data_IF_142842140582
#
_entry.id   IF_142842140582
#
_cell.length_a   1.000
_cell.length_b   1.000
_cell.length_c   1.000
_cell.angle_alpha   90.00
_cell.angle_beta   90.00
_cell.angle_gamma   90.00
#
_symmetry.space_group_name_H-M   'P 1'
#
loop_
_entity.id
_entity.type
_entity.pdbx_description
1 polymer ?
#
# COMPACT_ATOMS: atom_id res chain seq x y z
N UNK A 1 -9.03 0.08 -32.39
CA UNK A 1 -9.25 -1.45 -31.13
C UNK A 1 -8.27 -1.15 -30.48
N UNK A 2 -7.21 -0.19 -30.50
CA UNK A 2 -5.89 -0.31 -29.14
C UNK A 2 -6.12 0.09 -27.99
N UNK A 3 -7.04 1.41 -28.20
CA UNK A 3 -6.80 2.37 -26.97
C UNK A 3 -7.20 1.36 -25.42
N UNK A 4 -8.14 0.57 -25.19
CA UNK A 4 -8.46 -0.59 -24.65
C UNK A 4 -7.47 -1.48 -23.79
N UNK A 5 -6.58 -2.00 -24.73
CA UNK A 5 -5.28 -2.79 -24.50
C UNK A 5 -4.46 -2.11 -23.28
N UNK A 6 -4.42 -1.04 -23.44
CA UNK A 6 -3.15 -0.34 -22.82
C UNK A 6 -3.16 -0.03 -21.59
N UNK A 7 -4.56 0.03 -20.84
CA UNK A 7 -5.22 0.29 -19.53
C UNK A 7 -4.69 -0.80 -18.62
N UNK A 8 -4.74 -1.70 -19.09
CA UNK A 8 -3.93 -3.22 -17.99
C UNK A 8 -2.82 -3.94 -18.11
N UNK A 9 -1.97 -2.97 -18.98
CA UNK A 9 -0.39 -3.45 -18.83
C UNK A 9 0.72 -3.02 -18.10
N UNK A 10 1.64 -3.90 -17.39
CA UNK A 10 2.04 -3.94 -16.25
C UNK A 10 3.17 -2.86 -16.96
N UNK A 11 3.87 -1.58 -16.50
CA UNK A 11 4.78 -0.40 -16.90
C UNK A 11 5.65 -1.19 -17.62
N UNK A 12 6.31 -2.46 -16.97
CA UNK A 12 7.90 -2.88 -17.68
C UNK A 12 7.51 -3.34 -18.89
N UNK A 13 6.41 -3.90 -19.27
CA UNK A 13 6.02 -4.62 -20.79
C UNK A 13 5.43 -2.95 -21.32
N UNK A 14 4.95 -1.79 -21.33
CA UNK A 14 5.33 -0.63 -22.03
C UNK A 14 6.38 -0.35 -22.01
N UNK A 15 7.55 0.01 -21.09
CA UNK A 15 8.97 0.30 -21.42
C UNK A 15 9.44 -0.29 -21.95
N UNK A 16 9.11 -2.03 -22.25
CA UNK A 16 9.77 -2.92 -23.14
C UNK A 16 9.51 -2.49 -24.66
N UNK A 17 7.64 -2.32 -24.88
CA UNK A 17 7.37 -1.73 -26.40
C UNK A 17 8.32 -0.74 -26.75
N UNK A 18 8.40 0.46 -25.89
CA UNK A 18 8.48 1.24 -25.86
C UNK A 18 10.25 1.34 -26.72
N UNK A 19 11.16 0.19 -25.92
CA UNK A 19 12.28 0.56 -26.05
C UNK A 19 12.38 -0.23 -27.53
N UNK A 20 11.68 -1.34 -27.36
CA UNK A 20 11.43 -2.65 -28.85
C UNK A 20 10.98 -2.04 -30.12
N UNK A 21 10.28 -0.61 -30.09
CA UNK A 21 9.85 0.37 -30.94
C UNK A 21 10.96 1.18 -31.63
N UNK A 22 11.70 1.69 -30.62
CA UNK A 22 12.75 2.57 -30.90
C UNK A 22 13.62 1.54 -31.85
N UNK A 23 14.23 0.25 -31.28
CA UNK A 23 15.41 -0.12 -31.64
C UNK A 23 14.96 -0.94 -32.57
N UNK A 24 13.87 -1.01 -33.11
CA UNK A 24 12.94 -1.81 -34.20
C UNK A 24 13.44 -0.14 -35.48
N UNK A 25 13.23 0.74 -35.21
CA UNK A 25 12.96 2.12 -35.79
C UNK A 25 14.89 2.06 -36.32
N UNK A 26 15.49 2.14 -35.30
CA UNK A 26 16.99 2.69 -35.57
C UNK A 26 17.79 1.55 -36.29
N UNK A 27 17.57 0.08 -36.29
CA UNK A 27 17.43 -1.05 -36.88
C UNK A 27 17.29 -0.87 -38.69
N UNK A 28 15.82 -0.56 -38.45
CA UNK A 28 15.06 -0.29 -40.04
C UNK A 28 15.68 0.76 -40.66
N UNK A 29 16.32 2.09 -40.17
CA UNK A 29 16.62 3.09 -40.26
C UNK A 29 18.08 3.03 -40.96
N UNK A 30 18.75 2.04 -39.54
CA UNK A 30 20.19 2.19 -40.50
C UNK A 30 20.21 1.23 -41.27
N UNK A 31 19.67 0.26 -41.39
CA UNK A 31 19.63 -0.45 -43.06
C UNK A 31 18.97 0.41 -44.40
N UNK A 32 18.10 0.80 -44.30
CA UNK A 32 17.88 1.55 -45.23
C UNK A 32 19.05 2.49 -45.75
N UNK A 33 19.47 3.48 -44.59
CA UNK A 33 20.09 4.60 -45.33
C UNK A 33 21.79 3.59 -45.77
N UNK A 34 21.69 2.46 -45.52
CA UNK A 34 22.79 1.59 -45.87
C UNK A 34 23.02 1.44 -46.94
N UNK A 35 22.26 0.77 -47.52
CA UNK A 35 21.52 0.08 -48.74
C UNK A 35 20.85 1.97 -49.98
N UNK A 36 20.62 2.89 -49.37
CA UNK A 36 20.20 4.07 -50.28
C UNK A 36 20.98 4.59 -50.38
N UNK A 37 21.81 5.25 -49.46
CA UNK A 37 23.11 6.07 -49.39
C UNK A 37 24.69 5.61 -49.90
N UNK A 38 24.65 4.28 -49.41
CA UNK A 38 25.83 3.33 -49.49
C UNK A 38 26.74 3.79 -48.23
N UNK A 39 26.73 4.54 -47.65
CA UNK A 39 26.97 4.87 -45.84
C UNK A 39 27.85 3.37 -45.22
N UNK A 40 28.59 3.84 -44.28
CA UNK A 40 28.87 2.95 -43.53
C UNK A 40 27.94 2.27 -42.60
N UNK A 41 27.59 1.27 -41.81
CA UNK A 41 26.66 0.75 -41.04
C UNK A 41 27.03 1.86 -39.59
N UNK A 42 28.31 2.31 -39.50
CA UNK A 42 28.10 3.22 -38.52
C UNK A 42 27.67 4.66 -39.05
N UNK A 43 27.93 4.99 -39.95
CA UNK A 43 27.01 6.50 -40.34
C UNK A 43 25.83 6.41 -40.59
N UNK A 44 25.53 5.18 -40.95
CA UNK A 44 24.13 5.04 -40.73
C UNK A 44 23.68 5.11 -39.84
N UNK A 45 24.29 4.28 -38.72
CA UNK A 45 23.98 4.28 -37.96
C UNK A 45 23.39 5.33 -36.56
N UNK A 46 24.28 6.30 -37.03
CA UNK A 46 24.73 7.56 -36.54
C UNK A 46 23.79 9.21 -37.00
N UNK A 47 23.53 9.02 -38.10
CA UNK A 47 22.69 9.26 -38.77
C UNK A 47 21.45 9.48 -38.40
N UNK A 48 20.86 7.83 -38.24
CA UNK A 48 19.48 7.49 -37.82
C UNK A 48 19.40 7.86 -36.26
N UNK A 49 20.03 8.03 -35.59
CA UNK A 49 20.25 8.48 -33.44
C UNK A 49 20.39 9.77 -33.50
N UNK A 50 21.11 10.65 -34.31
CA UNK A 50 21.31 11.75 -34.50
C UNK A 50 20.22 12.61 -34.87
N UNK A 51 19.07 11.67 -35.70
CA UNK A 51 18.18 12.57 -36.44
C UNK A 51 16.55 12.08 -35.73
N UNK A 52 16.54 10.78 -35.52
CA UNK A 52 15.50 10.19 -34.13
C UNK A 52 15.58 11.13 -33.14
N UNK A 53 16.67 11.63 -32.08
CA UNK A 53 16.46 12.22 -31.28
C UNK A 53 16.80 14.03 -31.42
N UNK A 54 17.29 14.15 -32.45
CA UNK A 54 16.38 15.37 -33.27
C UNK A 54 17.55 16.38 -32.79
N UNK A 55 18.83 15.26 -32.83
CA UNK A 55 20.13 16.59 -32.18
C UNK A 55 20.39 17.00 -33.88
N UNK A 56 20.20 16.54 -34.43
CA UNK A 56 20.64 16.71 -36.57
C UNK A 56 21.69 17.48 -37.17
N UNK A 57 22.81 17.11 -36.58
CA UNK A 57 24.32 17.73 -36.75
C UNK A 57 24.51 18.02 -38.47
N UNK A 58 24.14 17.55 -39.07
CA UNK A 58 23.88 18.07 -40.28
C UNK A 58 25.46 17.71 -41.35
N UNK A 59 26.43 16.83 -40.30
CA UNK A 59 27.47 16.21 -41.08
C UNK A 59 27.16 15.30 -41.77
N UNK A 60 26.26 14.48 -41.90
CA UNK A 60 25.50 13.72 -42.65
C UNK A 60 24.13 13.93 -43.03
N UNK A 61 24.23 13.88 -44.70
CA UNK A 61 22.53 13.88 -45.37
C UNK A 61 22.23 13.82 -46.28
N UNK A 62 21.13 13.49 -46.48
CA UNK A 62 20.64 12.44 -47.92
C UNK A 62 21.29 13.38 -49.40
N UNK A 63 21.71 12.36 -50.27
CA UNK A 63 22.52 13.05 -51.53
C UNK A 63 21.34 13.31 -52.51
N UNK A 64 20.59 11.62 -52.35
CA UNK A 64 19.51 11.56 -53.76
C UNK A 64 18.19 12.18 -53.35
N UNK A 65 17.24 12.47 -54.46
CA UNK A 65 16.14 13.41 -54.30
C UNK A 65 14.92 12.00 -53.77
N UNK A 66 15.18 10.95 -54.15
CA UNK A 66 14.55 9.84 -53.41
C UNK A 66 14.68 9.55 -51.76
N UNK A 67 16.03 9.51 -51.31
CA UNK A 67 16.38 9.54 -49.99
C UNK A 67 15.84 10.94 -49.33
N UNK A 68 15.79 11.98 -49.40
CA UNK A 68 15.52 13.11 -48.86
C UNK A 68 13.73 13.16 -48.71
N UNK A 69 13.54 12.61 -49.53
CA UNK A 69 11.94 12.35 -49.57
C UNK A 69 11.69 11.41 -48.91
N UNK A 70 12.10 9.99 -48.31
CA UNK A 70 12.03 8.92 -47.51
C UNK A 70 12.45 9.51 -46.39
N UNK A 71 13.33 10.34 -46.17
CA UNK A 71 14.12 11.16 -44.57
C UNK A 71 13.19 11.57 -44.41
N UNK A 72 12.39 12.75 -45.30
CA UNK A 72 11.33 13.60 -44.27
C UNK A 72 9.98 12.51 -43.58
N UNK A 73 9.49 11.34 -44.72
CA UNK A 73 8.67 10.53 -44.01
C UNK A 73 9.18 9.75 -42.88
N UNK A 74 10.30 9.45 -43.20
CA UNK A 74 11.27 8.62 -41.71
C UNK A 74 11.36 9.85 -40.66
N UNK A 75 11.51 11.15 -40.78
CA UNK A 75 11.16 11.91 -39.36
C UNK A 75 10.29 12.76 -39.23
N UNK A 76 9.10 12.13 -39.69
CA UNK A 76 7.39 12.71 -39.47
C UNK A 76 7.23 11.44 -38.49
N UNK A 77 7.17 10.36 -38.85
CA UNK A 77 7.29 9.25 -38.79
C UNK A 77 7.89 8.42 -37.27
N UNK A 78 9.11 9.09 -37.05
CA UNK A 78 10.46 8.51 -35.87
C UNK A 78 9.67 9.49 -35.03
N UNK A 79 9.60 11.21 -35.09
CA UNK A 79 9.25 11.78 -34.05
C UNK A 79 7.96 11.83 -33.48
N UNK A 80 6.72 11.16 -34.58
CA UNK A 80 5.35 10.82 -33.60
C UNK A 80 5.06 9.83 -32.94
N UNK A 81 6.41 8.72 -33.24
CA UNK A 81 6.13 7.17 -32.43
C UNK A 81 7.35 7.14 -31.39
N UNK A 82 8.11 8.58 -31.25
CA UNK A 82 8.81 8.88 -29.70
C UNK A 82 8.40 9.49 -29.20
N UNK A 83 7.51 10.43 -29.19
CA UNK A 83 6.47 11.58 -28.36
C UNK A 83 5.46 10.46 -27.92
N UNK A 84 4.82 9.77 -28.82
CA UNK A 84 4.02 9.01 -28.11
C UNK A 84 4.56 7.74 -27.43
N UNK A 85 5.55 7.15 -27.56
CA UNK A 85 6.01 6.34 -26.38
C UNK A 85 6.01 6.75 -24.93
N UNK A 86 6.62 8.71 -25.22
CA UNK A 86 7.08 9.17 -23.90
C UNK A 86 5.76 9.26 -23.41
N UNK A 87 4.61 9.79 -24.12
CA UNK A 87 3.04 9.55 -23.35
C UNK A 87 2.99 8.95 -22.78
N UNK A 88 3.15 7.24 -23.31
CA UNK A 88 2.64 5.65 -22.76
C UNK A 88 3.39 6.10 -21.57
N UNK A 89 4.81 6.22 -21.26
CA UNK A 89 5.33 5.89 -20.18
C UNK A 89 5.11 7.09 -19.11
N UNK A 90 5.02 8.14 -19.81
CA UNK A 90 4.54 9.35 -18.47
C UNK A 90 3.28 8.93 -18.20
N UNK A 91 2.13 8.73 -18.82
CA UNK A 91 1.13 8.48 -18.11
C UNK A 91 0.99 7.03 -17.36
N UNK A 92 1.65 5.96 -17.82
CA UNK A 92 1.84 4.75 -16.57
C UNK A 92 2.34 4.72 -15.88
N UNK A 93 3.63 5.94 -15.54
CA UNK A 93 4.39 6.32 -14.28
C UNK A 93 3.53 7.30 -13.42
N UNK A 94 2.34 7.82 -14.03
CA UNK A 94 1.69 8.33 -13.03
C UNK A 94 0.29 7.71 -12.32
N UNK A 95 -0.20 6.84 -13.03
CA UNK A 95 -1.06 5.52 -13.09
C UNK A 95 -0.13 4.75 -11.72
N UNK A 96 0.99 4.06 -11.83
CA UNK A 96 1.68 3.39 -10.65
C UNK A 96 1.77 4.44 -9.37
N UNK A 97 1.79 5.55 -9.50
CA UNK A 97 2.17 6.68 -8.09
C UNK A 97 0.87 6.54 -7.74
N UNK A 98 -0.07 6.81 -8.32
CA UNK A 98 -1.87 6.91 -7.68
C UNK A 98 -1.75 5.90 -7.45
N UNK A 99 -1.50 4.41 -7.34
CA UNK A 99 -2.01 2.95 -7.23
C UNK A 99 -1.17 3.08 -5.88
N UNK A 100 0.12 3.46 -5.64
CA UNK A 100 0.78 3.13 -4.26
C UNK A 100 0.12 4.53 -3.21
N UNK A 101 -0.41 5.36 -3.98
CA UNK A 101 -0.72 5.76 -2.99
C UNK A 101 -2.12 5.39 -2.13
N UNK A 102 -2.81 5.23 -3.23
CA UNK A 102 -4.22 5.03 -2.97
C UNK A 102 -4.14 3.15 -1.87
N UNK A 103 -3.03 2.59 -2.16
CA UNK A 103 -2.76 1.40 -1.21
C UNK A 103 -1.69 1.88 0.06
N UNK A 104 -1.48 2.29 -0.13
CA UNK A 104 -0.92 3.02 1.11
C UNK A 104 -1.98 3.83 2.06
N UNK A 105 -3.42 4.78 1.50
CA UNK A 105 -3.75 5.24 2.23
C UNK A 105 -5.33 4.01 2.99
N UNK A 106 -5.40 3.13 2.06
CA UNK A 106 -5.65 1.93 2.66
C UNK A 106 -5.15 0.96 3.83
N UNK A 107 -4.06 0.94 3.44
CA UNK A 107 -3.34 0.17 4.30
C UNK A 107 -3.48 1.67 5.88
N UNK A 108 -3.05 2.34 5.83
CA UNK A 108 -3.55 3.01 7.18
C UNK A 108 -4.98 3.13 7.79
N UNK A 109 -5.91 3.63 6.71
CA UNK A 109 -7.37 3.13 6.90
C UNK A 109 -7.90 1.59 8.04
N UNK A 110 -6.67 0.73 7.60
CA UNK A 110 -6.71 -0.62 8.08
C UNK A 110 -6.12 -0.38 9.59
N UNK A 111 -4.95 0.35 9.58
CA UNK A 111 -3.86 0.03 10.72
C UNK A 111 -5.19 1.27 12.02
N UNK A 112 -5.37 2.19 11.70
CA UNK A 112 -6.47 2.93 12.46
C UNK A 112 -7.38 2.32 13.11
N UNK A 113 -8.29 1.20 12.19
CA UNK A 113 -9.38 0.58 12.78
C UNK A 113 -8.90 -0.26 13.40
N UNK A 114 -7.50 -1.37 13.24
CA UNK A 114 -7.01 -2.11 14.12
C UNK A 114 -6.30 -1.86 15.46
N UNK A 115 -5.77 -0.07 15.49
CA UNK A 115 -5.42 0.48 16.52
C UNK A 115 -6.57 0.78 17.71
N UNK A 116 -7.82 1.14 17.04
CA UNK A 116 -9.03 1.88 17.60
C UNK A 116 -9.58 0.42 18.25
N UNK A 117 -9.61 -0.89 17.96
CA UNK A 117 -9.90 -2.43 18.06
C UNK A 117 -9.33 -2.53 19.26
N UNK A 118 -7.93 -2.81 19.24
CA UNK A 118 -7.05 -2.33 20.25
C UNK A 118 -7.42 -1.88 21.57
N UNK A 119 -7.10 -0.08 21.12
CA UNK A 119 -8.01 0.50 22.51
C UNK A 119 -9.13 0.07 23.21
N UNK A 120 -9.96 -0.45 22.52
CA UNK A 120 -11.27 -0.77 22.86
C UNK A 120 -11.06 -1.83 23.86
N UNK A 121 -10.35 -2.81 22.88
CA UNK A 121 -10.33 -4.23 24.09
C UNK A 121 -9.27 -3.61 25.51
N UNK A 122 -8.26 -2.81 25.12
CA UNK A 122 -7.72 -2.44 26.73
C UNK A 122 -8.60 -1.75 27.51
N UNK A 123 -9.37 -0.97 26.90
CA UNK A 123 -9.96 -0.03 27.69
C UNK A 123 -11.28 -1.35 28.56
N UNK A 124 -12.11 -2.20 27.70
CA UNK A 124 -12.69 -3.47 28.52
C UNK A 124 -11.66 -4.07 29.66
N UNK A 125 -10.80 -4.57 29.27
CA UNK A 125 -9.25 -5.37 30.42
C UNK A 125 -9.51 -4.20 31.00
N UNK A 126 -9.06 -3.06 31.31
CA UNK A 126 -8.75 -2.22 32.51
C UNK A 126 -10.50 -2.14 33.45
N UNK A 127 -11.38 -1.94 32.50
CA UNK A 127 -12.72 -2.13 33.58
C UNK A 127 -12.95 -3.52 34.39
N UNK A 128 -12.62 -4.58 33.75
CA UNK A 128 -12.97 -5.97 34.10
C UNK A 128 -11.62 -6.50 34.93
N UNK A 129 -10.40 -6.25 35.22
CA UNK A 129 -9.86 -5.61 36.29
C UNK A 129 -9.93 -5.16 37.39
N UNK A 130 -10.98 -4.12 37.53
CA UNK A 130 -11.09 -3.21 38.31
C UNK A 130 -12.52 -4.22 39.01
N UNK A 131 -13.64 -4.26 38.02
CA UNK A 131 -14.40 -5.36 38.93
C UNK A 131 -14.13 -6.29 39.40
N UNK A 132 -13.18 -7.27 38.59
CA UNK A 132 -13.11 -8.32 39.75
C UNK A 132 -11.88 -7.85 40.93
N UNK A 133 -11.85 -6.65 41.38
CA UNK A 133 -11.13 -6.70 42.53
C UNK A 133 -12.07 -5.97 43.16
N UNK A 134 -13.04 -5.54 42.71
CA UNK A 134 -14.58 -5.11 43.51
C UNK A 134 -15.41 -6.18 43.90
N UNK A 135 -15.38 -7.25 43.18
CA UNK A 135 -15.97 -8.49 43.87
C UNK A 135 -15.22 -9.27 44.64
N UNK A 136 -13.75 -9.15 44.88
CA UNK A 136 -13.06 -9.41 45.60
C UNK A 136 -13.36 -8.83 46.72
N UNK A 137 -13.18 -7.77 46.95
CA UNK A 137 -13.26 -7.17 48.15
C UNK A 137 -14.96 -6.94 48.61
N UNK A 138 -15.79 -6.74 48.00
CA UNK A 138 -17.24 -7.70 48.47
C UNK A 138 -17.42 -8.83 48.36
N UNK A 139 -16.66 -9.90 48.35
CA UNK A 139 -16.80 -11.48 48.95
C UNK A 139 -15.93 -11.36 50.32
N UNK A 140 -14.98 -10.50 50.39
CA UNK A 140 -14.23 -10.40 51.55
C UNK A 140 -15.45 -9.80 53.25
N UNK A 141 -15.97 -8.45 52.43
CA UNK A 141 -17.20 -8.29 53.41
C UNK A 141 -17.61 -8.80 53.53
N UNK A 142 -18.81 -9.80 53.16
CA UNK A 142 -19.36 -10.13 52.81
C UNK A 142 -18.88 -11.47 54.03
N UNK A 143 -17.90 -11.96 53.81
CA UNK A 143 -17.66 -13.07 54.70
C UNK A 143 -17.28 -12.41 56.19
N UNK A 144 -16.74 -11.25 56.66
CA UNK A 144 -16.59 -10.34 57.73
C UNK A 144 -17.95 -10.12 58.39
N UNK A 145 -19.08 -9.85 57.15
CA UNK A 145 -20.08 -9.61 58.17
C UNK A 145 -20.81 -11.29 58.29
N UNK A 146 -20.91 -12.13 57.86
CA UNK A 146 -21.30 -13.70 58.32
C UNK A 146 -20.97 -13.69 59.47
N UNK A 147 -19.33 -13.35 59.78
CA UNK A 147 -18.58 -13.60 60.85
C UNK A 147 -18.60 -13.26 62.08
N UNK A 148 -19.39 -11.86 61.67
CA UNK A 148 -19.76 -10.83 62.70
C UNK A 148 -21.43 -11.34 63.43
N UNK A 149 -22.02 -11.75 62.43
CA UNK A 149 -23.66 -11.70 62.57
C UNK A 149 -23.81 -12.91 63.68
N UNK A 150 -22.78 -14.08 62.87
CA UNK A 150 -22.27 -15.37 63.82
C UNK A 150 -21.64 -15.46 64.93
N UNK A 151 -20.88 -14.38 65.22
CA UNK A 151 -20.70 -13.92 66.75
C UNK A 151 -21.95 -13.46 67.51
N UNK A 152 -22.37 -12.64 66.77
CA UNK A 152 -23.25 -12.36 67.63
C UNK A 152 -24.67 -12.98 68.30
N UNK A 153 -24.79 -13.76 66.87
CA UNK A 153 -25.89 -14.82 67.95
C UNK A 153 -25.47 -15.61 68.71
N UNK A 154 -24.39 -16.07 68.64
CA UNK A 154 -23.33 -16.85 69.45
C UNK A 154 -23.51 -16.41 70.77
N UNK A 155 -23.27 -14.97 71.10
CA UNK A 155 -22.98 -14.57 72.19
C UNK A 155 -24.85 -13.96 72.92
N UNK A 156 -25.79 -14.18 72.16
CA UNK A 156 -26.64 -14.02 72.82
C UNK A 156 -27.23 -15.40 73.58
N UNK A 157 -26.58 -15.93 72.30
CA UNK A 157 -27.06 -18.09 72.91
C UNK A 157 -26.41 -17.90 74.50
N UNK A 158 -25.05 -17.66 74.76
CA UNK A 158 -24.46 -17.61 75.69
C UNK A 158 -24.44 -16.85 76.90
N UNK A 159 -25.35 -15.54 76.80
CA UNK A 159 -25.47 -14.55 77.65
C UNK A 159 -26.78 -14.51 79.01
N UNK A 160 -26.16 -13.54 79.88
CA UNK A 160 -26.49 -14.51 81.36
C UNK A 160 -27.86 -13.96 81.67
N UNK A 161 -28.60 -15.57 81.60
CA UNK A 161 -29.99 -16.20 81.28
C UNK A 161 -30.39 -17.35 81.80
N UNK A 162 -29.84 -17.48 82.80
CA UNK A 162 -30.55 -18.51 84.18
C UNK A 162 -29.66 -18.49 85.41
N UNK A 163 -29.97 -17.80 85.91
CA UNK A 163 -29.68 -16.97 87.31
C UNK A 163 -30.77 -16.26 87.50
N UNK A 164 -31.96 -16.54 88.11
CA UNK A 164 -32.86 -15.74 89.21
C UNK A 164 -34.42 -16.83 89.63
N UNK A 165 -34.13 -17.38 90.74
CA UNK A 165 -35.45 -17.57 91.63
C UNK A 165 -36.33 -19.06 91.33
N UNK A 166 -36.08 -19.93 92.18
CA UNK A 166 -37.56 -20.55 92.26
C UNK A 166 -37.22 -21.25 94.03
N UNK A 167 -38.45 -21.44 94.53
CA UNK A 167 -38.27 -20.99 96.42
C UNK A 167 -38.05 -22.53 97.26
N UNK A 168 -37.75 -22.83 98.19
CA UNK A 168 -37.18 -23.63 99.00
C UNK A 168 -38.17 -24.68 99.71
N UNK A 169 -37.81 -25.53 100.14
CA UNK A 169 -38.40 -26.45 101.20
C UNK A 169 -37.68 -27.32 102.14
N UNK A 170 -37.51 -27.33 103.13
CA UNK A 170 -37.50 -28.85 104.31
C UNK A 170 -35.97 -29.14 104.20
N UNK A 171 -35.58 -29.37 105.31
CA UNK A 171 -36.13 -29.93 106.31
C UNK A 171 -35.00 -29.24 107.48
#
# INVERSE_FOLDING_TARGET
MTLKTIAGIPFSTQLLTAISVMIGLIIGGTVAYHYMEGWTWAQSFYFVVSTLTTVGYGDLHPTSDATRIFTAFFMLAGVAIALASLGLIGTSYLKNREEAILKREEKLKTQEKLLESLKRHRQVNRQLKQERQLQKQQVKKDKQVQKKQVRTVRKYKTGPGQAKKGPGREK
#
